data_IF_262913544534
#
_entry.id   IF_262913544534
#
_cell.length_a   1.000
_cell.length_b   1.000
_cell.length_c   1.000
_cell.angle_alpha   90.00
_cell.angle_beta   90.00
_cell.angle_gamma   90.00
#
_symmetry.space_group_name_H-M   'P 1'
#
loop_
_entity.id
_entity.type
_entity.pdbx_description
1 polymer ?
#
# COMPACT_ATOMS: atom_id res chain seq x y z
N UNK A 1 4.95 -17.08 -11.98
CA UNK A 1 3.69 -16.60 -11.81
C UNK A 1 3.15 -15.87 -12.54
N UNK A 2 1.90 -15.28 -13.33
CA UNK A 2 1.24 -14.63 -13.82
C UNK A 2 1.11 -13.61 -13.35
N UNK A 3 1.96 -12.44 -12.93
CA UNK A 3 1.52 -10.87 -12.37
C UNK A 3 0.11 -11.00 -12.71
N UNK A 4 -0.84 -11.21 -11.72
CA UNK A 4 -2.60 -10.67 -11.77
C UNK A 4 -2.55 -9.68 -12.51
N UNK A 5 -2.90 -9.19 -13.69
CA UNK A 5 -3.02 -8.50 -14.53
C UNK A 5 -4.06 -7.21 -13.55
N UNK A 6 -3.31 -6.52 -13.08
CA UNK A 6 -3.89 -4.91 -12.47
C UNK A 6 -4.82 -4.66 -13.62
N UNK A 7 -6.42 -4.64 -13.03
CA UNK A 7 -7.46 -4.01 -13.42
C UNK A 7 -7.54 -2.66 -13.54
N UNK A 8 -6.90 -1.92 -12.75
CA UNK A 8 -7.29 -0.52 -12.52
C UNK A 8 -6.10 0.12 -12.85
N UNK A 9 -6.24 1.94 -13.12
CA UNK A 9 -5.28 2.70 -13.63
C UNK A 9 -4.55 2.73 -12.23
N UNK A 10 -3.33 3.47 -12.45
CA UNK A 10 -2.25 4.50 -11.41
C UNK A 10 -3.04 5.46 -10.71
N UNK A 11 -2.70 5.97 -9.29
CA UNK A 11 -3.53 7.62 -9.08
C UNK A 11 -3.16 8.31 -9.82
N UNK A 12 -3.83 8.99 -10.57
CA UNK A 12 -3.79 10.46 -11.55
C UNK A 12 -4.24 11.75 -10.24
N UNK A 13 -4.02 12.77 -10.59
CA UNK A 13 -5.02 13.69 -10.46
C UNK A 13 -6.11 13.85 -10.58
N UNK A 14 -7.20 12.81 -11.12
CA UNK A 14 -7.88 12.97 -11.63
C UNK A 14 -8.98 11.77 -11.41
N UNK A 15 -8.51 10.80 -10.80
CA UNK A 15 -9.20 9.31 -10.56
C UNK A 15 -9.06 8.84 -8.97
N UNK A 16 -8.93 9.61 -8.13
CA UNK A 16 -8.92 9.05 -6.95
C UNK A 16 -10.07 8.37 -6.70
N UNK A 17 -11.18 8.96 -6.75
CA UNK A 17 -12.63 8.23 -5.98
C UNK A 17 -12.37 7.19 -6.73
N UNK A 18 -12.12 6.65 -7.95
CA UNK A 18 -12.13 4.97 -8.28
C UNK A 18 -11.08 4.69 -7.67
N UNK A 19 -9.56 4.80 -7.69
CA UNK A 19 -8.25 4.76 -7.41
C UNK A 19 -8.54 4.16 -5.95
N UNK A 20 -9.15 5.06 -5.06
CA UNK A 20 -9.09 4.63 -3.90
C UNK A 20 -9.57 3.38 -3.24
N UNK A 21 -11.29 2.78 -3.75
CA UNK A 21 -11.35 1.13 -3.21
C UNK A 21 -11.04 0.45 -4.28
N UNK A 22 -10.68 0.81 -5.43
CA UNK A 22 -9.82 -0.70 -6.21
C UNK A 22 -8.57 -1.05 -5.40
N UNK A 23 -7.78 0.11 -5.06
CA UNK A 23 -6.53 0.13 -3.95
C UNK A 23 -6.32 -0.99 -3.23
N UNK A 24 -7.93 0.12 -1.97
CA UNK A 24 -8.24 -1.08 -0.93
C UNK A 24 -8.21 -2.45 -0.71
N UNK A 25 -9.20 -2.49 -2.18
CA UNK A 25 -9.61 -3.78 -2.49
C UNK A 25 -8.37 -5.08 -3.11
N UNK A 26 -7.60 -4.09 -3.71
CA UNK A 26 -5.87 -4.93 -3.74
C UNK A 26 -4.84 -5.11 -3.08
N UNK A 27 -5.03 -4.39 -2.12
CA UNK A 27 -4.45 -4.29 -0.62
C UNK A 27 -4.72 -5.54 -0.06
N UNK A 28 -5.87 -5.72 0.44
CA UNK A 28 -6.28 -7.02 0.68
C UNK A 28 -6.87 -8.31 0.46
N UNK A 29 -6.74 -8.12 -1.17
CA UNK A 29 -6.19 -9.30 -1.57
C UNK A 29 -4.73 -9.51 -1.15
N UNK A 30 -3.42 -8.69 -1.42
CA UNK A 30 -2.47 -9.14 -0.62
C UNK A 30 -2.14 -9.33 0.49
N UNK A 31 -3.22 -9.37 1.35
CA UNK A 31 -2.80 -9.66 2.86
C UNK A 31 -2.47 -8.27 3.46
N UNK A 32 -2.66 -7.63 2.93
CA UNK A 32 -1.46 -5.69 3.71
C UNK A 32 -2.32 -4.87 3.80
N UNK A 33 -3.60 -4.98 3.56
CA UNK A 33 -4.50 -3.62 4.29
C UNK A 33 -3.86 -3.32 5.36
N UNK A 34 -4.26 -4.20 6.38
CA UNK A 34 -3.66 -3.25 7.65
C UNK A 34 -2.75 -3.03 8.47
N UNK A 35 -1.83 -2.90 7.28
CA UNK A 35 -0.71 -1.94 7.60
C UNK A 35 -0.16 -1.30 7.05
N UNK A 36 -1.13 -0.37 5.80
CA UNK A 36 -1.60 1.16 5.05
C UNK A 36 -2.81 1.67 6.22
N UNK A 37 -3.43 1.23 7.16
CA UNK A 37 -4.28 1.57 8.27
C UNK A 37 -3.64 1.83 9.21
N UNK A 38 -2.92 2.86 9.67
CA UNK A 38 -2.56 2.83 11.11
C UNK A 38 -3.35 3.15 12.18
N UNK A 39 -4.83 2.67 12.19
CA UNK A 39 -5.67 2.51 13.30
C UNK A 39 -5.97 1.62 14.19
N UNK A 40 -4.89 0.67 14.08
CA UNK A 40 -4.56 -0.60 15.21
C UNK A 40 -3.49 -0.06 15.80
N UNK A 41 -3.38 0.29 16.75
CA UNK A 41 -2.14 0.85 17.65
C UNK A 41 -2.17 -0.24 19.07
N UNK A 42 -2.46 -0.98 19.50
CA UNK A 42 -3.09 -1.91 20.60
C UNK A 42 -2.43 -3.33 20.72
N UNK A 43 -1.34 -4.12 19.94
CA UNK A 43 -0.55 -4.85 20.16
C UNK A 43 1.10 -4.67 20.75
N UNK A 44 1.25 -5.74 21.68
CA UNK A 44 2.62 -5.90 21.80
C UNK A 44 3.01 -6.75 21.68
N UNK A 45 4.44 -6.37 20.69
CA UNK A 45 5.06 -7.45 19.56
C UNK A 45 5.89 -8.20 20.30
N UNK A 46 6.39 -9.35 19.75
CA UNK A 46 7.20 -9.62 20.02
C UNK A 46 8.67 -9.14 19.10
N UNK A 47 9.31 -9.56 19.25
CA UNK A 47 10.65 -9.38 17.84
C UNK A 47 10.23 -9.74 16.63
N UNK A 48 10.06 -11.49 16.51
CA UNK A 48 9.57 -11.51 15.08
C UNK A 48 8.47 -11.14 14.23
N UNK A 49 7.18 -10.48 15.62
CA UNK A 49 6.28 -9.95 15.33
C UNK A 49 6.51 -8.40 14.30
N UNK A 50 7.06 -8.08 15.24
CA UNK A 50 8.20 -6.62 14.70
C UNK A 50 8.12 -6.56 13.38
N UNK A 51 9.46 -7.71 13.00
CA UNK A 51 10.15 -8.11 11.48
C UNK A 51 9.26 -7.78 10.54
N UNK A 52 8.09 -8.81 11.08
CA UNK A 52 6.84 -10.21 10.56
C UNK A 52 6.29 -8.44 9.32
N UNK A 53 5.73 -7.49 10.92
CA UNK A 53 5.16 -6.16 10.62
C UNK A 53 5.89 -4.77 9.49
N UNK A 54 7.13 -4.87 9.39
CA UNK A 54 7.97 -3.95 9.03
C UNK A 54 8.11 -4.71 7.45
N UNK A 55 8.56 -5.61 7.61
CA UNK A 55 8.08 -6.73 5.96
C UNK A 55 6.96 -6.50 5.52
N UNK A 56 5.95 -6.49 6.04
CA UNK A 56 4.31 -6.58 5.27
C UNK A 56 4.26 -4.95 5.44
N UNK A 57 4.76 -4.56 5.84
CA UNK A 57 4.78 -2.41 5.82
C UNK A 57 5.40 -2.21 5.04
N UNK A 58 6.61 -2.80 4.50
CA UNK A 58 7.39 -2.14 3.00
C UNK A 58 6.94 -2.70 2.39
N UNK A 59 6.22 -3.87 2.24
CA UNK A 59 5.05 -4.32 0.76
C UNK A 59 4.35 -3.69 0.61
N UNK A 60 3.33 -3.10 1.69
CA UNK A 60 2.41 -2.12 1.46
C UNK A 60 2.65 -1.02 0.61
N UNK A 61 3.68 -0.50 1.27
CA UNK A 61 4.55 0.65 0.94
C UNK A 61 4.79 0.82 -0.62
N UNK A 62 5.48 -0.45 -0.80
CA UNK A 62 6.12 -0.84 -2.49
C UNK A 62 4.88 -0.82 -3.14
N UNK A 63 3.41 -1.64 -2.82
CA UNK A 63 2.32 -1.30 -3.72
C UNK A 63 1.70 -0.38 -3.91
N UNK A 64 1.42 0.71 -2.76
CA UNK A 64 1.42 1.87 -2.60
C UNK A 64 1.89 2.59 -3.70
N UNK A 65 3.28 2.67 -3.50
CA UNK A 65 3.63 3.54 -4.60
C UNK A 65 3.85 2.94 -6.46
N UNK A 66 3.70 1.68 -6.69
CA UNK A 66 3.72 0.99 -7.88
C UNK A 66 2.48 1.74 -8.66
N UNK A 67 1.37 2.02 -7.87
CA UNK A 67 0.21 2.19 -8.36
C UNK A 67 0.10 3.42 -8.41
N UNK A 68 0.67 4.71 -8.04
CA UNK A 68 1.09 6.22 -8.20
C UNK A 68 1.54 6.49 -9.65
N UNK A 69 0.87 7.70 -10.47
CA UNK A 69 1.51 7.57 -11.47
C UNK A 69 2.61 8.45 -11.81
N UNK A 70 3.88 8.35 -12.57
CA UNK A 70 5.40 8.95 -12.64
C UNK A 70 5.33 10.46 -12.03
N UNK A 71 4.10 10.96 -12.55
CA UNK A 71 4.35 12.26 -12.53
C UNK A 71 3.82 12.84 -11.03
N UNK A 72 2.84 11.77 -10.42
CA UNK A 72 2.44 12.11 -9.16
C UNK A 72 3.72 11.85 -8.06
N UNK A 73 4.44 10.59 -8.52
CA UNK A 73 5.30 10.00 -7.28
C UNK A 73 6.27 11.44 -7.00
N UNK A 74 6.73 12.22 -7.20
CA UNK A 74 7.12 13.23 -6.63
C UNK A 74 6.26 13.66 -4.87
N UNK A 75 5.19 13.72 -4.93
CA UNK A 75 4.42 14.18 -4.26
C UNK A 75 4.35 13.12 -2.54
N UNK A 76 4.93 11.73 -3.10
CA UNK A 76 5.00 11.37 -2.35
C UNK A 76 6.12 10.53 -1.60
N UNK A 77 7.50 10.93 -2.18
CA UNK A 77 8.81 10.46 -2.57
C UNK A 77 9.25 10.30 -0.74
N UNK A 78 8.54 11.56 -0.05
CA UNK A 78 8.98 11.70 1.27
C UNK A 78 8.37 11.00 2.35
N UNK A 79 7.57 10.06 1.89
CA UNK A 79 6.43 9.26 2.59
C UNK A 79 6.31 7.48 2.24
N UNK A 80 6.81 7.84 0.95
CA UNK A 80 6.86 6.34 0.31
C UNK A 80 7.01 4.97 0.92
N UNK A 81 7.40 5.22 2.61
CA UNK A 81 7.75 4.29 3.54
C UNK A 81 6.88 4.47 4.43
N UNK A 82 5.84 5.13 4.57
CA UNK A 82 4.47 5.40 5.31
C UNK A 82 3.44 5.24 4.40
N UNK A 83 3.05 3.67 4.11
CA UNK A 83 1.90 3.25 3.80
C UNK A 83 0.74 4.02 3.92
#
# INVERSE_FOLDING_TARGET
MSDSHRTFDNLSANNYAVWAPEMEAHLKVKGVWEYADPSDTTKSWNQKEIRTWHRENNQAAGLLFMCIDESQKAHVKDVKDDP
#
